data_IF_646868626612
#
_entry.id   IF_646868626612
#
_cell.length_a   1.000
_cell.length_b   1.000
_cell.length_c   1.000
_cell.angle_alpha   90.00
_cell.angle_beta   90.00
_cell.angle_gamma   90.00
#
_symmetry.space_group_name_H-M   'P 1'
#
loop_
_entity.id
_entity.type
_entity.pdbx_description
1 polymer ?
#
# COMPACT_ATOMS: atom_id res chain seq x y z
N UNK A 1 17.51 2.66 -24.91
CA UNK A 1 17.88 1.88 -24.36
C UNK A 1 16.61 1.83 -23.38
N UNK A 2 15.26 0.91 -23.41
CA UNK A 2 14.16 1.45 -22.61
C UNK A 2 14.29 1.48 -21.13
N UNK A 3 14.45 1.91 -20.30
CA UNK A 3 14.23 1.96 -19.18
C UNK A 3 13.06 1.43 -18.80
N UNK A 4 13.55 0.31 -18.48
CA UNK A 4 13.03 -1.09 -18.08
C UNK A 4 12.76 -1.34 -16.13
N UNK A 5 12.95 -0.27 -15.90
CA UNK A 5 12.86 -0.16 -13.97
C UNK A 5 11.11 -0.05 -13.72
N UNK A 6 11.16 -1.24 -12.69
CA UNK A 6 9.72 -1.44 -12.07
C UNK A 6 9.54 0.00 -11.47
N UNK A 7 8.09 0.28 -11.14
CA UNK A 7 7.74 1.04 -10.74
C UNK A 7 6.53 1.14 -8.87
N UNK A 8 7.40 1.09 -8.33
CA UNK A 8 6.23 1.19 -6.94
C UNK A 8 5.52 2.63 -6.73
N UNK A 9 4.15 2.44 -6.70
CA UNK A 9 3.08 3.57 -6.55
C UNK A 9 2.95 3.26 -4.95
N UNK A 10 2.85 4.83 -4.48
CA UNK A 10 2.68 4.49 -2.92
C UNK A 10 1.54 5.40 -2.92
N UNK A 11 0.50 5.05 -2.15
CA UNK A 11 -0.80 5.77 -1.62
C UNK A 11 -0.87 6.63 -1.05
N UNK A 12 -1.13 7.61 -0.84
CA UNK A 12 -0.91 8.65 0.38
C UNK A 12 -2.06 9.67 -0.06
N UNK A 13 -3.14 9.56 -0.62
CA UNK A 13 -4.12 10.80 -1.02
C UNK A 13 -5.18 10.74 0.12
N UNK A 14 -4.99 9.78 1.31
CA UNK A 14 -5.64 10.26 2.59
C UNK A 14 -5.37 11.45 3.22
N UNK A 15 -6.69 12.50 3.18
CA UNK A 15 -6.57 13.44 3.67
C UNK A 15 -6.59 13.67 5.42
N UNK A 16 -6.30 12.25 5.41
CA UNK A 16 -6.53 12.48 7.68
C UNK A 16 -5.07 13.29 8.26
N UNK A 17 -4.98 14.35 8.86
CA UNK A 17 -4.11 14.68 9.96
C UNK A 17 -4.24 14.49 11.21
N UNK A 18 -2.73 14.33 11.72
CA UNK A 18 -2.34 14.17 12.67
C UNK A 18 -1.61 15.09 13.91
N UNK A 19 -2.21 15.36 14.75
CA UNK A 19 -1.56 16.65 15.12
C UNK A 19 -0.91 17.61 14.65
N UNK A 20 -1.75 18.19 13.67
CA UNK A 20 -1.56 19.31 12.38
C UNK A 20 -0.89 18.72 11.07
N UNK A 21 -0.63 17.58 11.18
CA UNK A 21 0.31 17.15 10.37
C UNK A 21 0.15 16.10 8.95
N UNK A 22 0.28 15.78 8.09
CA UNK A 22 -0.22 14.69 7.58
C UNK A 22 0.56 13.57 7.94
N UNK A 23 -0.77 12.21 7.61
CA UNK A 23 -0.22 11.32 8.33
C UNK A 23 0.59 10.59 8.04
N UNK A 24 0.69 10.86 6.44
CA UNK A 24 1.81 9.70 5.91
C UNK A 24 2.85 10.61 5.92
N UNK A 25 2.96 11.48 6.72
CA UNK A 25 5.01 12.19 6.90
C UNK A 25 5.04 12.18 8.40
N UNK A 26 4.07 11.50 8.96
CA UNK A 26 4.32 11.32 10.60
C UNK A 26 5.55 10.84 10.89
N UNK A 27 6.68 11.50 11.56
CA UNK A 27 7.59 11.14 11.51
C UNK A 27 7.75 9.93 12.80
N UNK A 28 8.40 8.67 12.50
CA UNK A 28 8.30 7.97 13.34
C UNK A 28 9.22 6.65 13.77
N UNK A 29 10.23 6.65 12.84
CA UNK A 29 11.51 6.50 13.02
C UNK A 29 12.77 7.38 13.25
N UNK A 30 14.01 6.60 13.66
CA UNK A 30 15.11 7.53 13.61
C UNK A 30 15.50 8.26 12.58
N UNK A 31 15.92 9.64 12.53
CA UNK A 31 16.48 10.56 11.85
C UNK A 31 14.91 10.98 11.42
N UNK A 32 14.27 11.27 11.86
CA UNK A 32 12.76 11.97 11.17
C UNK A 32 12.07 10.97 10.15
N UNK A 33 11.90 9.62 9.36
CA UNK A 33 11.47 9.16 8.66
C UNK A 33 10.24 8.55 9.04
N UNK A 34 9.50 8.93 8.52
CA UNK A 34 7.83 8.52 8.20
C UNK A 34 8.14 6.62 7.67
N UNK A 35 6.86 6.81 7.70
CA UNK A 35 6.46 5.16 6.92
C UNK A 35 6.79 4.71 5.80
N UNK A 36 6.18 6.33 5.23
CA UNK A 36 6.52 6.40 3.50
C UNK A 36 8.03 6.06 3.04
N UNK A 37 9.18 6.34 4.12
CA UNK A 37 10.42 6.94 3.77
C UNK A 37 11.03 5.39 3.64
N UNK A 38 10.24 4.19 4.56
CA UNK A 38 10.55 3.11 4.69
C UNK A 38 10.53 2.34 3.83
N UNK A 39 9.14 2.46 3.21
CA UNK A 39 8.30 1.83 1.75
C UNK A 39 9.25 2.52 0.77
N UNK A 40 10.01 3.58 0.45
CA UNK A 40 11.03 4.09 -0.71
C UNK A 40 12.60 3.61 -0.42
N UNK A 41 12.41 3.04 0.56
CA UNK A 41 13.97 2.71 0.59
C UNK A 41 14.14 1.05 0.86
N UNK A 42 12.87 0.48 1.20
CA UNK A 42 12.83 -1.21 1.16
C UNK A 42 12.66 -1.42 -0.66
N UNK A 43 11.79 -0.70 -1.31
CA UNK A 43 11.60 -0.76 -3.15
C UNK A 43 12.93 -0.25 -3.27
N UNK A 44 13.92 0.92 -3.18
CA UNK A 44 15.05 0.94 -3.81
C UNK A 44 15.70 -0.26 -3.49
N UNK A 45 16.09 -0.78 -1.95
CA UNK A 45 16.95 -2.27 -1.75
C UNK A 45 16.16 -2.88 -2.54
N UNK A 46 14.80 -3.58 -2.90
CA UNK A 46 14.32 -4.41 -3.45
C UNK A 46 14.82 -4.25 -5.15
N UNK A 47 14.81 -3.33 -5.57
CA UNK A 47 15.74 -2.83 -7.46
C UNK A 47 14.21 -2.18 -8.34
N UNK A 48 13.38 -1.75 -6.97
CA UNK A 48 12.48 -0.59 -7.78
C UNK A 48 13.58 0.53 -8.28
N UNK A 49 13.31 1.12 -9.86
CA UNK A 49 14.07 2.34 -9.65
C UNK A 49 13.02 3.54 -9.73
N UNK A 50 11.58 3.42 -9.81
CA UNK A 50 11.16 4.34 -9.77
C UNK A 50 9.73 4.83 -8.73
N UNK A 51 9.23 5.71 -8.56
CA UNK A 51 8.35 5.63 -6.83
C UNK A 51 7.64 6.96 -7.77
N UNK A 52 6.09 6.35 -7.18
CA UNK A 52 5.10 7.29 -8.09
C UNK A 52 4.20 7.69 -6.75
N UNK A 53 3.99 9.07 -5.92
CA UNK A 53 3.07 8.92 -4.61
C UNK A 53 2.12 9.42 -4.88
N UNK A 54 0.82 8.95 -4.68
CA UNK A 54 -0.21 9.65 -5.28
C UNK A 54 -0.71 10.42 -4.30
N UNK A 55 -1.06 11.64 -4.28
CA UNK A 55 -1.70 12.57 -3.08
C UNK A 55 -2.45 13.41 -3.21
N UNK A 56 -3.27 13.50 -2.23
CA UNK A 56 -4.89 14.77 -2.41
C UNK A 56 -4.31 15.89 -3.12
N UNK A 57 -4.78 16.74 -3.89
CA UNK A 57 -4.66 18.17 -4.32
C UNK A 57 -4.38 19.30 -3.21
N UNK A 58 -3.35 20.01 -3.13
CA UNK A 58 -2.55 21.01 -2.21
C UNK A 58 -1.61 20.21 -1.35
N UNK A 59 -1.13 19.16 -1.31
CA UNK A 59 -0.70 18.18 -0.26
C UNK A 59 0.94 18.24 -1.13
N UNK A 60 1.21 18.88 -2.38
CA UNK A 60 2.14 18.75 -3.30
C UNK A 60 3.73 19.51 -2.68
N UNK A 61 3.44 20.70 -1.79
CA UNK A 61 4.87 21.53 -1.13
C UNK A 61 5.30 20.62 -0.14
N UNK A 62 4.05 19.78 0.98
CA UNK A 62 4.54 19.16 2.38
C UNK A 62 5.25 17.88 1.64
N UNK A 63 4.89 17.43 0.57
CA UNK A 63 5.54 16.02 0.00
C UNK A 63 6.92 16.42 -0.40
N UNK A 64 7.08 17.71 -1.45
CA UNK A 64 7.77 17.65 -2.01
C UNK A 64 9.21 18.29 -1.23
N UNK A 65 8.80 18.80 0.01
CA UNK A 65 9.89 19.06 1.14
C UNK A 65 10.30 17.76 1.81
N UNK A 66 9.16 16.92 2.01
CA UNK A 66 9.57 15.48 2.75
C UNK A 66 10.95 15.13 2.14
N UNK A 67 10.48 14.24 1.07
CA UNK A 67 10.82 13.90 -0.23
C UNK A 67 12.15 14.25 -1.05
N UNK A 68 12.36 15.85 -0.63
CA UNK A 68 13.66 16.21 -0.81
C UNK A 68 15.16 15.10 -0.80
N UNK A 69 15.54 14.97 0.36
CA UNK A 69 16.30 14.20 1.26
C UNK A 69 16.89 12.77 0.26
N UNK A 70 15.36 12.56 0.05
CA UNK A 70 15.26 10.92 -0.99
C UNK A 70 15.65 11.32 -2.73
N UNK A 71 15.20 12.67 -3.13
CA UNK A 71 15.62 12.69 -4.50
C UNK A 71 17.25 13.30 -4.56
N UNK A 72 17.41 13.84 -3.58
CA UNK A 72 18.87 14.60 -3.71
C UNK A 72 20.16 13.13 -3.64
N UNK A 73 19.55 12.06 -3.08
CA UNK A 73 20.33 10.79 -3.33
C UNK A 73 20.19 10.26 -4.64
N UNK A 74 18.90 10.11 -5.38
CA UNK A 74 19.16 10.15 -7.29
C UNK A 74 18.02 9.31 -6.77
N UNK A 75 17.02 9.19 -6.06
CA UNK A 75 15.68 8.19 -6.12
C UNK A 75 14.71 8.78 -6.75
N UNK A 76 14.67 8.34 -7.72
CA UNK A 76 13.43 9.15 -9.13
C UNK A 76 12.02 8.86 -8.63
N UNK A 77 11.76 10.16 -8.15
CA UNK A 77 10.37 10.00 -7.62
C UNK A 77 9.19 11.34 -8.16
N UNK A 78 8.12 10.81 -8.28
CA UNK A 78 7.12 11.83 -8.94
C UNK A 78 6.10 11.72 -8.06
N UNK A 79 4.97 12.57 -8.11
CA UNK A 79 4.13 13.10 -7.52
C UNK A 79 2.47 13.06 -8.40
N UNK A 80 1.55 11.62 -8.45
CA UNK A 80 0.65 12.44 -8.84
C UNK A 80 -0.71 12.63 -8.44
N UNK A 81 -1.63 13.50 -8.68
CA UNK A 81 -2.28 14.19 -7.39
C UNK A 81 -3.81 13.53 -8.30
N UNK A 82 -4.39 13.29 -6.95
CA UNK A 82 -5.88 12.63 -6.74
C UNK A 82 -6.79 13.77 -6.75
N UNK A 83 -7.43 13.86 -8.18
CA UNK A 83 -7.92 14.71 -8.33
C UNK A 83 -9.83 14.62 -8.17
N UNK A 84 -10.11 14.55 -7.16
CA UNK A 84 -11.77 13.86 -7.01
C UNK A 84 -13.05 14.51 -7.78
N UNK A 85 -12.82 15.49 -7.51
CA UNK A 85 -13.49 16.15 -8.63
C UNK A 85 -13.57 16.15 -9.72
N UNK A 86 -12.45 16.10 -10.60
CA UNK A 86 -12.68 15.59 -11.82
C UNK A 86 -13.39 14.55 -12.46
N UNK A 87 -13.74 13.35 -11.60
CA UNK A 87 -14.34 12.48 -11.77
C UNK A 87 -15.98 12.08 -11.88
N UNK A 88 -16.56 13.08 -11.28
CA UNK A 88 -17.55 13.14 -11.12
C UNK A 88 -17.95 14.91 -11.03
N UNK A 89 -18.13 15.80 -12.23
CA UNK A 89 -18.53 17.05 -11.61
C UNK A 89 -19.82 17.26 -11.23
N UNK A 90 -19.34 18.35 -10.35
CA UNK A 90 -20.71 18.79 -9.87
C UNK A 90 -21.23 17.77 -8.36
N UNK A 91 -20.50 16.84 -8.01
CA UNK A 91 -20.72 15.93 -6.87
C UNK A 91 -19.76 16.45 -6.07
N UNK A 92 -20.64 16.97 -4.55
CA UNK A 92 -19.35 17.85 -3.56
C UNK A 92 -19.41 16.72 -2.27
N UNK A 93 -18.00 15.94 -2.29
CA UNK A 93 -17.61 15.15 -1.54
C UNK A 93 -16.87 15.53 -0.17
N UNK A 94 -16.92 14.98 1.28
CA UNK A 94 -15.35 14.90 2.03
C UNK A 94 -14.79 13.52 1.77
N UNK A 95 -15.38 13.03 1.10
CA UNK A 95 -14.50 11.22 1.40
C UNK A 95 -14.23 11.06 -0.33
N UNK A 96 -12.65 11.00 -0.10
CA UNK A 96 -11.76 10.58 -1.63
C UNK A 96 -12.54 9.28 -2.25
N UNK A 97 -12.68 8.93 -3.20
CA UNK A 97 -12.69 8.11 -4.04
C UNK A 97 -12.67 6.82 -4.07
N UNK A 98 -12.19 6.50 -3.06
CA UNK A 98 -11.51 5.32 -2.70
C UNK A 98 -10.07 5.11 -3.32
N UNK A 99 -9.39 3.80 -2.22
CA UNK A 99 -8.14 3.40 -3.30
C UNK A 99 -8.04 3.05 -4.77
N UNK A 100 -8.58 2.42 -5.39
CA UNK A 100 -9.14 2.62 -7.00
C UNK A 100 -9.08 3.07 -7.52
N UNK A 101 -9.56 4.81 -6.91
CA UNK A 101 -9.17 5.65 -8.33
C UNK A 101 -7.90 6.46 -7.48
N UNK A 102 -7.58 6.07 -6.47
CA UNK A 102 -6.14 6.67 -5.79
C UNK A 102 -5.09 5.96 -6.85
N UNK A 103 -5.10 4.81 -7.23
CA UNK A 103 -4.46 4.16 -8.19
C UNK A 103 -4.44 4.86 -9.63
N UNK A 104 -5.92 4.66 -10.10
CA UNK A 104 -6.23 5.23 -11.64
C UNK A 104 -5.77 6.54 -11.78
N UNK A 105 -5.44 7.21 -11.10
CA UNK A 105 -4.68 8.79 -10.75
C UNK A 105 -3.11 9.07 -11.16
N UNK A 106 -2.35 7.90 -11.36
CA UNK A 106 -0.99 7.40 -11.28
C UNK A 106 -1.15 6.86 -12.86
N UNK A 107 -2.32 6.72 -13.58
CA UNK A 107 -1.54 5.77 -14.95
C UNK A 107 -1.02 6.50 -15.40
N UNK A 108 -0.69 7.96 -15.72
CA UNK A 108 -0.22 8.89 -16.57
C UNK A 108 1.50 8.83 -16.70
N UNK A 109 1.75 8.12 -15.17
CA UNK A 109 2.96 8.09 -14.92
C UNK A 109 3.36 6.90 -15.21
N UNK A 110 2.75 5.56 -15.07
CA UNK A 110 3.31 4.54 -14.97
C UNK A 110 2.75 3.54 -16.12
N UNK A 111 4.14 3.01 -16.69
CA UNK A 111 3.99 2.49 -18.19
C UNK A 111 4.60 1.31 -18.21
N UNK A 112 5.50 0.70 -17.15
CA UNK A 112 5.96 -0.86 -16.28
C UNK A 112 4.60 -1.44 -15.68
N UNK A 113 4.96 -2.24 -15.86
CA UNK A 113 4.58 -3.30 -14.38
C UNK A 113 5.25 -2.94 -12.67
N UNK A 114 4.42 -3.44 -12.07
CA UNK A 114 4.61 -1.81 -10.93
C UNK A 114 3.86 -2.94 -9.89
N UNK A 115 4.42 -2.05 -8.83
CA UNK A 115 3.67 -2.41 -7.41
C UNK A 115 2.99 -1.47 -6.70
N UNK A 116 1.88 -1.58 -5.53
CA UNK A 116 1.36 -0.41 -5.25
C UNK A 116 1.26 -1.07 -3.89
N UNK A 117 1.40 -0.15 -2.88
CA UNK A 117 1.51 -0.25 -1.03
C UNK A 117 0.87 1.20 -0.38
N UNK A 118 0.82 1.24 0.28
CA UNK A 118 -0.06 1.90 1.24
C UNK A 118 1.09 3.21 1.67
N UNK A 119 1.34 4.72 1.84
CA UNK A 119 1.98 5.05 2.77
C UNK A 119 2.13 5.33 3.86
N UNK A 120 1.41 4.99 4.86
CA UNK A 120 1.12 5.05 6.23
C UNK A 120 1.54 3.48 6.76
N UNK A 121 1.80 2.39 6.05
CA UNK A 121 2.14 1.29 6.54
C UNK A 121 3.67 0.92 6.22
N UNK A 122 4.01 -0.08 6.96
CA UNK A 122 5.67 -0.44 6.87
C UNK A 122 5.13 -2.55 6.81
N UNK A 123 5.82 -2.29 5.63
CA UNK A 123 5.25 -3.99 5.25
C UNK A 123 6.65 -5.00 5.26
N UNK A 124 8.07 -4.00 5.31
CA UNK A 124 9.52 -4.95 5.98
C UNK A 124 10.17 -5.12 4.13
N UNK A 125 11.24 -4.63 4.23
CA UNK A 125 12.21 -4.93 3.35
C UNK A 125 12.01 -6.43 2.59
N UNK A 126 11.74 -7.65 3.08
CA UNK A 126 11.28 -9.39 2.43
C UNK A 126 10.26 -9.19 2.12
N UNK A 127 9.32 -8.40 2.44
CA UNK A 127 7.77 -8.61 1.26
C UNK A 127 8.04 -7.63 0.26
N UNK A 128 8.51 -6.47 0.37
CA UNK A 128 9.14 -5.52 -0.93
C UNK A 128 9.75 -6.07 -1.85
N UNK A 129 10.80 -6.88 -1.13
CA UNK A 129 11.60 -7.89 -2.18
C UNK A 129 10.87 -9.02 -2.97
N UNK A 130 10.14 -9.17 -2.16
CA UNK A 130 9.13 -10.85 -2.79
C UNK A 130 8.46 -10.36 -3.86
N UNK A 131 7.40 -9.21 -3.79
CA UNK A 131 6.94 -8.46 -4.38
C UNK A 131 7.81 -8.16 -5.85
N UNK A 132 8.68 -8.07 -5.57
CA UNK A 132 9.48 -7.27 -6.88
C UNK A 132 9.86 -8.55 -8.00
N UNK A 133 10.49 -9.15 -6.73
CA UNK A 133 10.87 -10.99 -7.71
C UNK A 133 9.83 -11.16 -8.39
N UNK A 134 8.70 -11.79 -7.59
CA UNK A 134 7.55 -11.96 -8.38
C UNK A 134 7.03 -11.13 -9.69
N UNK A 135 6.93 -9.52 -9.70
CA UNK A 135 7.14 -9.10 -11.11
C UNK A 135 7.46 -9.32 -11.86
N UNK A 136 9.42 -9.93 -11.65
CA UNK A 136 9.81 -10.42 -13.11
C UNK A 136 9.83 -11.54 -13.36
N UNK A 137 8.99 -12.60 -12.74
CA UNK A 137 9.30 -14.03 -12.62
C UNK A 137 7.80 -14.72 -12.44
N UNK A 138 6.88 -14.07 -12.21
CA UNK A 138 5.25 -14.68 -12.62
C UNK A 138 5.12 -13.45 -13.91
N UNK A 139 4.24 -15.24 -14.58
CA UNK A 139 3.13 -14.78 -15.29
C UNK A 139 1.57 -14.00 -14.83
N UNK A 140 1.13 -14.33 -13.85
CA UNK A 140 -0.21 -13.38 -13.02
C UNK A 140 0.06 -12.17 -13.52
N UNK A 141 -1.43 -12.16 -13.95
CA UNK A 141 -1.84 -10.44 -14.01
C UNK A 141 -1.81 -9.92 -12.62
N UNK A 142 -1.93 -10.42 -11.69
CA UNK A 142 -1.59 -9.18 -10.14
C UNK A 142 -1.20 -10.29 -9.04
N UNK A 143 -0.72 -9.68 -8.15
CA UNK A 143 0.54 -10.57 -7.30
C UNK A 143 -0.12 -9.64 -6.05
N UNK A 144 -0.45 -10.30 -4.48
CA UNK A 144 -0.65 -10.74 -3.21
C UNK A 144 0.43 -10.77 -2.53
N UNK A 145 1.06 -9.92 -1.68
CA UNK A 145 1.82 -10.47 -0.38
C UNK A 145 0.57 -10.36 0.61
N UNK A 146 0.43 -11.20 1.01
CA UNK A 146 -0.41 -10.89 2.43
C UNK A 146 0.43 -11.09 3.22
N UNK A 147 -0.71 -10.90 4.72
CA UNK A 147 -0.02 -11.22 6.09
C UNK A 147 -0.61 -11.71 6.98
N UNK A 148 -0.47 -12.43 7.85
CA UNK A 148 -1.21 -13.55 8.64
C UNK A 148 -2.14 -12.64 9.53
N UNK A 149 -3.47 -12.29 9.48
CA UNK A 149 -4.39 -11.64 10.27
C UNK A 149 -3.79 -11.47 11.75
N UNK A 150 -3.53 -12.07 12.41
CA UNK A 150 -2.68 -11.71 14.17
C UNK A 150 -1.57 -11.23 14.08
N UNK A 151 -0.52 -11.01 12.99
CA UNK A 151 0.02 -9.69 12.72
C UNK A 151 -0.13 -8.45 12.89
N UNK A 152 -1.78 -7.90 12.22
CA UNK A 152 -2.20 -7.57 11.56
C UNK A 152 -3.42 -6.52 12.96
N UNK A 153 -3.36 -6.95 13.78
CA UNK A 153 -4.56 -6.76 14.67
C UNK A 153 -4.02 -5.67 16.00
N UNK A 154 -4.94 -4.95 16.02
CA UNK A 154 -4.13 -4.12 17.33
C UNK A 154 -5.09 -4.42 18.52
N UNK A 155 -4.26 -4.28 19.57
CA UNK A 155 -4.66 -4.75 21.24
C UNK A 155 -5.88 -3.20 21.67
N UNK A 156 -6.12 -2.36 20.50
CA UNK A 156 -6.82 -1.12 21.41
C UNK A 156 -8.29 -1.08 20.69
N UNK A 157 -8.50 -1.65 19.37
CA UNK A 157 -10.00 -1.74 19.56
C UNK A 157 -9.96 -2.45 18.07
N UNK A 158 -11.15 -2.62 17.17
CA UNK A 158 -11.33 -3.30 16.15
C UNK A 158 -10.53 -2.90 14.67
N UNK A 159 -10.13 -3.84 13.76
CA UNK A 159 -9.14 -3.16 12.71
C UNK A 159 -10.28 -3.77 11.41
N UNK A 160 -10.16 -3.24 10.28
CA UNK A 160 -10.79 -3.93 8.95
C UNK A 160 -9.62 -4.55 8.24
N UNK A 161 -9.79 -5.40 7.72
CA UNK A 161 -8.60 -6.38 6.65
C UNK A 161 -9.30 -6.99 5.74
N UNK A 162 -8.64 -6.85 4.49
CA UNK A 162 -9.19 -8.09 3.39
C UNK A 162 -8.56 -8.80 3.67
N UNK A 163 -9.73 -10.26 4.01
CA UNK A 163 -10.14 -11.23 4.15
C UNK A 163 -9.38 -12.21 3.52
N UNK A 164 -8.42 -12.59 2.57
CA UNK A 164 -8.25 -13.79 1.53
C UNK A 164 -8.33 -15.07 1.50
N UNK A 165 -9.33 -15.34 0.90
CA UNK A 165 -9.55 -17.25 0.79
C UNK A 165 -8.45 -17.28 -0.42
N UNK A 166 -7.75 -18.31 -0.49
CA UNK A 166 -6.84 -19.09 -1.22
C UNK A 166 -6.92 -20.76 -1.75
N UNK A 167 -6.84 -20.63 -3.05
CA UNK A 167 -6.83 -21.95 -3.49
C UNK A 167 -5.30 -22.86 -3.10
N UNK A 168 -5.43 -24.45 -3.47
CA UNK A 168 -4.58 -25.10 -3.23
C UNK A 168 -3.21 -24.78 -4.00
N UNK A 169 -3.39 -24.01 -5.10
CA UNK A 169 -2.56 -23.38 -5.97
C UNK A 169 -1.78 -22.33 -5.49
N UNK A 170 -1.93 -21.56 -4.61
CA UNK A 170 -1.80 -20.34 -3.95
C UNK A 170 -1.99 -19.16 -4.67
N UNK A 171 -3.31 -19.32 -5.29
CA UNK A 171 -4.40 -18.48 -6.21
C UNK A 171 -5.56 -17.69 -5.51
N UNK A 172 -5.52 -16.21 -5.50
CA UNK A 172 -6.57 -15.53 -5.13
C UNK A 172 -8.05 -16.56 -5.39
N UNK A 173 -8.55 -17.01 -4.63
CA UNK A 173 -10.11 -17.01 -5.18
C UNK A 173 -10.94 -15.79 -4.54
N UNK A 174 -11.00 -14.86 -3.39
CA UNK A 174 -11.76 -14.34 -2.97
C UNK A 174 -10.92 -13.20 -1.70
N UNK A 175 -11.31 -12.01 -1.82
CA UNK A 175 -10.89 -11.09 -0.79
C UNK A 175 -12.35 -10.51 -0.61
N UNK A 176 -12.06 -10.19 0.63
CA UNK A 176 -13.40 -9.77 1.53
C UNK A 176 -13.15 -8.91 3.00
N UNK A 177 -14.03 -7.89 2.84
CA UNK A 177 -13.82 -7.19 3.94
C UNK A 177 -13.96 -7.62 5.69
N UNK A 178 -13.17 -8.01 6.24
CA UNK A 178 -13.35 -8.26 7.90
C UNK A 178 -13.38 -7.09 8.33
N UNK A 179 -14.71 -6.56 8.92
CA UNK A 179 -14.96 -5.50 9.66
C UNK A 179 -15.03 -6.04 11.31
N UNK A 180 -14.27 -4.51 12.10
CA UNK A 180 -14.17 -4.53 13.66
C UNK A 180 -13.33 -6.03 14.19
N UNK A 181 -12.74 -6.46 13.43
CA UNK A 181 -12.10 -7.49 13.78
C UNK A 181 -11.02 -7.42 14.94
N UNK A 182 -11.63 -7.83 16.31
CA UNK A 182 -10.96 -8.01 17.52
C UNK A 182 -10.71 -9.36 18.36
N UNK A 183 -9.18 -9.56 18.98
CA UNK A 183 -9.01 -10.39 19.67
C UNK A 183 -10.02 -10.54 20.84
N UNK A 184 -11.14 -11.63 21.15
CA UNK A 184 -11.87 -11.94 22.10
C UNK A 184 -10.79 -12.83 23.55
N UNK A 185 -11.58 -12.48 24.36
CA UNK A 185 -10.89 -12.75 25.92
C UNK A 185 -10.31 -14.54 25.72
N UNK A 186 -11.21 -15.31 24.89
CA UNK A 186 -10.99 -16.48 24.79
C UNK A 186 -9.34 -16.82 23.83
N UNK A 187 -9.34 -15.56 23.04
CA UNK A 187 -8.21 -16.06 22.12
C UNK A 187 -8.72 -15.97 21.14
N UNK A 188 -10.04 -16.07 20.55
CA UNK A 188 -10.37 -16.22 19.31
C UNK A 188 -10.46 -14.55 18.54
N UNK A 189 -10.12 -14.65 17.30
CA UNK A 189 -10.73 -13.27 16.44
C UNK A 189 -11.65 -13.43 15.88
N UNK A 190 -12.69 -12.17 16.28
CA UNK A 190 -13.97 -12.14 15.23
C UNK A 190 -13.86 -10.72 15.07
N UNK A 191 -15.17 -10.67 13.95
CA UNK A 191 -15.85 -9.40 13.83
C UNK A 191 -16.81 -9.72 13.01
N UNK A 192 -17.14 -8.89 11.93
CA UNK A 192 -18.50 -8.83 10.92
C UNK A 192 -18.25 -9.04 9.30
N UNK A 193 -18.58 -9.42 8.59
CA UNK A 193 -18.27 -9.63 7.42
C UNK A 193 -19.33 -7.74 6.99
N UNK A 194 -19.35 -7.05 5.43
CA UNK A 194 -20.22 -6.02 5.39
C UNK A 194 -21.61 -6.21 5.28
N UNK A 195 -22.11 -7.23 5.52
CA UNK A 195 -23.73 -7.97 5.41
C UNK A 195 -24.01 -7.84 7.14
N UNK A 196 -23.20 -7.36 7.66
CA UNK A 196 -22.99 -7.86 9.17
C UNK A 196 -23.09 -8.96 9.90
N UNK A 197 -22.76 -9.98 9.51
CA UNK A 197 -22.82 -11.45 9.82
C UNK A 197 -21.45 -11.66 10.27
N UNK A 198 -21.84 -12.25 11.33
CA UNK A 198 -20.14 -12.41 12.50
C UNK A 198 -18.99 -13.27 11.39
N UNK A 199 -18.12 -13.18 12.01
CA UNK A 199 -16.94 -13.61 11.53
C UNK A 199 -16.05 -14.31 12.65
N UNK A 200 -16.07 -15.34 12.57
CA UNK A 200 -14.59 -16.36 13.21
C UNK A 200 -13.28 -16.31 12.82
N UNK A 201 -12.53 -15.87 13.21
CA UNK A 201 -11.46 -16.08 11.67
C UNK A 201 -10.02 -16.28 12.39
N UNK A 202 -9.01 -17.45 11.92
CA UNK A 202 -8.06 -17.75 12.04
C UNK A 202 -7.02 -16.89 12.32
N UNK A 203 -6.07 -17.11 13.01
CA UNK A 203 -4.26 -16.54 13.09
C UNK A 203 -3.72 -15.98 11.92
N UNK A 204 -3.90 -17.48 11.26
CA UNK A 204 -2.92 -17.37 10.25
C UNK A 204 -3.90 -17.56 8.88
N UNK A 205 -5.00 -16.49 9.05
CA UNK A 205 -5.94 -16.73 7.59
C UNK A 205 -4.93 -15.31 6.64
N UNK A 206 -4.55 -15.35 5.62
CA UNK A 206 -3.91 -14.04 4.58
C UNK A 206 -4.86 -13.10 5.00
N UNK A 207 -4.54 -11.82 5.07
CA UNK A 207 -4.86 -10.23 4.83
C UNK A 207 -4.12 -9.66 3.55
N UNK A 208 -5.09 -9.10 3.10
CA UNK A 208 -4.51 -7.80 2.37
C UNK A 208 -4.18 -6.73 3.04
N UNK A 209 -2.90 -6.66 2.98
CA UNK A 209 -2.62 -5.35 3.62
C UNK A 209 -2.67 -3.96 2.63
N UNK A 210 -2.82 -4.18 1.18
CA UNK A 210 -2.77 -3.63 -0.51
C UNK A 210 -1.04 -3.18 -0.67
N UNK A 211 -0.47 -4.67 -0.76
CA UNK A 211 0.50 -4.55 -0.90
C UNK A 211 0.47 -5.23 -2.44
N UNK A 212 0.07 -4.86 -3.40
CA UNK A 212 -0.03 -5.86 -4.74
C UNK A 212 0.88 -5.46 -5.68
N UNK A 213 1.12 -6.48 -7.04
CA UNK A 213 1.78 -5.84 -8.01
C UNK A 213 0.70 -6.61 -9.36
N UNK A 214 0.87 -5.59 -10.08
CA UNK A 214 0.12 -5.63 -11.18
C UNK A 214 0.88 -5.41 -12.95
N UNK A 215 0.39 -6.21 -13.74
CA UNK A 215 0.89 -5.83 -14.98
C UNK A 215 0.11 -4.91 -15.38
N UNK A 216 0.81 -4.08 -16.28
CA UNK A 216 0.55 -2.41 -17.04
C UNK A 216 -0.67 -2.77 -17.81
N UNK A 217 -1.40 -4.03 -18.48
CA UNK A 217 -2.69 -4.23 -18.48
C UNK A 217 -3.99 -4.28 -17.61
N UNK A 218 -3.70 -4.03 -16.09
CA UNK A 218 -4.67 -3.59 -15.18
C UNK A 218 -5.34 -2.13 -15.92
N UNK A 219 -4.71 -1.04 -16.46
CA UNK A 219 -5.07 0.21 -16.75
C UNK A 219 -6.33 0.28 -17.50
N UNK A 220 -6.65 -0.62 -18.62
CA UNK A 220 -7.86 -0.80 -19.56
C UNK A 220 -8.76 -1.40 -18.14
N UNK A 221 -8.89 -2.37 -17.54
CA UNK A 221 -10.17 -2.96 -16.58
C UNK A 221 -10.21 -1.77 -15.54
N UNK A 222 -9.25 -1.38 -14.42
CA UNK A 222 -9.58 -0.69 -13.61
C UNK A 222 -10.33 1.01 -14.51
N UNK A 223 -10.07 1.36 -15.43
CA UNK A 223 -10.60 2.68 -15.88
C UNK A 223 -12.40 2.55 -16.39
N UNK A 224 -12.36 1.02 -16.84
CA UNK A 224 -13.60 0.49 -17.16
C UNK A 224 -14.51 0.49 -15.84
N UNK A 225 -14.11 -0.84 -14.21
CA UNK A 225 -14.95 -0.70 -13.60
C UNK A 225 -14.79 0.93 -12.68
N UNK A 226 -13.69 1.48 -12.97
CA UNK A 226 -14.27 3.05 -11.82
C UNK A 226 -15.30 3.73 -13.03
N UNK A 227 -15.02 3.49 -13.96
CA UNK A 227 -16.26 4.50 -15.07
C UNK A 227 -17.83 3.25 -15.16
N UNK A 228 -18.04 1.96 -14.13
CA UNK A 228 -18.81 1.58 -14.12
C UNK A 228 -19.26 1.98 -12.55
N UNK A 229 -18.65 2.22 -11.50
CA UNK A 229 -18.58 2.69 -10.87
C UNK A 229 -19.35 3.72 -10.37
N UNK A 230 -18.75 5.14 -11.20
CA UNK A 230 -19.35 6.57 -11.33
C UNK A 230 -20.93 6.39 -11.93
N UNK A 231 -21.29 5.54 -13.11
CA UNK A 231 -22.28 5.29 -13.28
C UNK A 231 -23.40 4.70 -12.96
N UNK A 232 -22.99 3.92 -11.47
CA UNK A 232 -24.00 3.81 -10.67
C UNK A 232 -24.56 4.82 -9.55
N UNK A 233 -24.06 6.13 -10.06
CA UNK A 233 -24.34 7.17 -9.24
C UNK A 233 -24.04 6.89 -7.52
N UNK A 234 -22.55 6.69 -7.18
CA UNK A 234 -22.57 6.45 -6.01
C UNK A 234 -22.80 7.54 -5.04
N UNK A 235 -23.23 6.75 -4.20
CA UNK A 235 -23.33 8.37 -2.96
C UNK A 235 -22.20 9.01 -2.16
N UNK A 236 -22.04 10.15 -1.47
CA UNK A 236 -20.82 10.66 -0.81
C UNK A 236 -19.85 10.05 -0.25
N UNK A 237 -20.57 9.17 0.36
CA UNK A 237 -19.44 7.98 1.56
C UNK A 237 -19.28 6.49 0.53
N UNK A 238 -19.50 6.58 -0.85
CA UNK A 238 -19.07 5.24 -1.23
C UNK A 238 -18.05 5.32 -1.97
N UNK A 239 -17.05 4.26 -1.73
CA UNK A 239 -15.56 4.44 -2.10
C UNK A 239 -15.18 3.56 -3.25
N UNK A 240 -14.53 3.44 -4.19
CA UNK A 240 -14.27 2.87 -5.01
C UNK A 240 -12.38 1.85 -4.98
N UNK A 241 -12.91 0.82 -4.20
CA UNK A 241 -11.93 -0.20 -3.51
C UNK A 241 -11.32 -0.67 -4.41
N UNK A 242 -9.65 -0.65 -4.64
CA UNK A 242 -9.01 -1.49 -4.77
C UNK A 242 -9.18 -3.10 -4.78
N UNK A 243 -8.98 -3.60 -3.48
CA UNK A 243 -9.87 -4.72 -2.81
C UNK A 243 -10.49 -4.94 -3.92
N UNK A 244 -11.82 -4.78 -3.48
CA UNK A 244 -13.25 -4.95 -4.36
C UNK A 244 -12.79 -5.26 -5.93
N UNK A 245 -12.89 -4.10 -6.92
CA UNK A 245 -12.12 -4.38 -7.75
C UNK A 245 -11.44 -5.69 -8.29
N UNK A 246 -10.57 -6.04 -7.00
CA UNK A 246 -9.45 -7.20 -7.61
C UNK A 246 -10.26 -8.64 -7.26
N UNK A 247 -11.49 -8.52 -6.38
CA UNK A 247 -12.29 -9.51 -6.57
C UNK A 247 -13.37 -9.50 -7.51
N UNK A 248 -13.67 -8.91 -7.88
CA UNK A 248 -14.94 -8.89 -8.93
C UNK A 248 -14.07 -9.19 -10.10
N UNK A 249 -12.71 -9.03 -10.48
CA UNK A 249 -12.25 -9.50 -11.62
C UNK A 249 -11.55 -10.58 -11.41
N UNK A 250 -11.06 -11.31 -10.07
CA UNK A 250 -11.05 -12.57 -10.12
C UNK A 250 -12.67 -13.67 -10.09
N UNK A 251 -13.20 -12.94 -9.63
CA UNK A 251 -14.46 -13.84 -9.84
C UNK A 251 -15.00 -13.74 -11.01
N UNK A 252 -15.33 -12.86 -11.99
CA UNK A 252 -15.16 -13.10 -13.18
C UNK A 252 -14.57 -13.86 -14.08
N UNK A 253 -13.42 -14.10 -13.55
CA UNK A 253 -12.62 -14.86 -14.37
C UNK A 253 -11.53 -13.71 -15.44
N UNK A 254 -11.63 -12.42 -15.28
CA UNK A 254 -10.75 -11.37 -16.00
C UNK A 254 -9.37 -11.33 -15.61
N UNK A 255 -9.36 -11.30 -14.06
CA UNK A 255 -7.95 -11.26 -14.11
C UNK A 255 -7.36 -12.77 -13.24
N UNK A 256 -6.01 -12.83 -13.32
CA UNK A 256 -5.42 -13.93 -12.45
C UNK A 256 -4.60 -13.79 -11.24
N UNK A 257 -5.10 -13.91 -10.33
CA UNK A 257 -4.25 -13.54 -9.31
C UNK A 257 -3.32 -14.22 -8.54
N UNK A 258 -1.73 -14.21 -8.34
CA UNK A 258 -1.32 -15.41 -7.03
C UNK A 258 -0.86 -14.52 -6.46
N UNK A 259 -1.10 -15.54 -5.32
CA UNK A 259 -0.98 -15.09 -3.65
C UNK A 259 0.58 -15.64 -3.41
N UNK A 260 1.22 -14.60 -2.89
CA UNK A 260 2.93 -14.89 -2.37
C UNK A 260 2.45 -15.03 -1.27
N UNK A 261 4.00 -15.52 -0.64
CA UNK A 261 3.96 -16.04 0.75
C UNK A 261 4.04 -14.84 1.64
N UNK A 262 3.56 -15.55 2.85
CA UNK A 262 2.89 -14.34 3.60
C UNK A 262 4.32 -13.31 4.05
N UNK A 263 4.25 -12.24 4.14
CA UNK A 263 5.31 -11.59 4.58
C UNK A 263 5.02 -11.19 6.08
N UNK A 264 6.17 -10.44 7.34
CA UNK A 264 6.30 -10.38 8.45
C UNK A 264 6.65 -9.68 9.14
N UNK A 265 6.07 -8.95 10.09
CA UNK A 265 6.83 -7.66 10.76
C UNK A 265 6.13 -6.31 10.10
N UNK A 266 4.36 -6.47 9.42
CA UNK A 266 3.64 -5.89 9.01
C UNK A 266 3.63 -4.65 10.18
N UNK A 267 3.88 -3.05 10.18
CA UNK A 267 3.28 -2.11 11.21
C UNK A 267 2.24 -1.49 10.56
N UNK A 268 1.12 -1.05 11.27
CA UNK A 268 0.30 0.03 10.39
C UNK A 268 -0.11 1.22 11.85
N UNK A 269 -0.31 1.91 12.11
CA UNK A 269 -1.01 2.95 13.14
C UNK A 269 -1.88 2.89 12.51
N UNK A 270 -3.45 2.06 13.02
CA UNK A 270 -4.90 2.77 13.03
C UNK A 270 -5.39 3.12 14.12
N UNK A 271 -5.04 3.18 15.54
CA UNK A 271 -5.40 4.05 16.28
C UNK A 271 -3.76 5.26 16.96
N UNK A 272 -4.31 5.86 18.00
CA UNK A 272 -3.20 7.12 18.34
C UNK A 272 -1.79 6.23 19.03
N UNK A 273 -2.73 5.69 19.97
CA UNK A 273 -1.54 4.54 20.90
C UNK A 273 -0.70 3.56 19.93
N UNK A 274 -0.82 3.11 19.01
CA UNK A 274 0.04 2.25 17.98
C UNK A 274 1.28 3.38 17.52
N UNK A 275 1.13 4.13 17.73
CA UNK A 275 1.79 4.94 17.29
C UNK A 275 3.58 4.83 17.92
N UNK A 276 3.54 4.65 19.52
CA UNK A 276 4.62 4.55 20.13
C UNK A 276 5.29 3.22 19.72
N UNK A 277 4.22 2.32 19.95
CA UNK A 277 4.99 0.94 19.45
C UNK A 277 5.66 0.37 18.15
N UNK A 278 4.87 1.69 17.05
CA UNK A 278 5.99 1.79 15.65
C UNK A 278 6.59 2.09 16.05
N UNK A 279 7.06 3.38 16.34
CA UNK A 279 8.51 4.31 16.91
C UNK A 279 9.29 3.09 17.75
N UNK A 280 8.72 2.75 18.42
CA UNK A 280 9.87 1.50 19.46
C UNK A 280 9.93 0.39 18.31
N UNK A 281 9.78 0.06 17.52
CA UNK A 281 9.83 -1.32 16.41
C UNK A 281 11.20 -0.87 15.39
N UNK A 282 10.63 0.63 15.04
CA UNK A 282 11.67 0.98 13.91
C UNK A 282 13.10 1.18 14.46
N UNK A 283 13.34 1.66 15.92
CA UNK A 283 14.10 1.99 16.79
C UNK A 283 14.72 0.51 16.87
N UNK A 284 14.30 -0.65 17.05
CA UNK A 284 14.47 -1.57 17.15
C UNK A 284 15.18 -2.14 16.08
N UNK A 285 14.99 -2.16 15.00
CA UNK A 285 15.26 -2.64 13.58
C UNK A 285 16.67 -1.47 13.22
N UNK A 286 16.51 -0.46 13.55
CA UNK A 286 17.73 0.25 13.26
C UNK A 286 18.64 -0.10 14.22
N UNK A 287 18.55 -0.55 15.44
CA UNK A 287 19.29 -1.07 16.49
C UNK A 287 20.21 -2.01 16.42
N UNK A 288 19.35 -2.88 15.23
CA UNK A 288 19.71 -4.01 14.96
C UNK A 288 20.86 -4.51 13.49
N UNK A 289 20.69 -3.26 13.07
CA UNK A 289 21.54 -2.73 12.01
C UNK A 289 20.67 -2.86 10.61
N UNK A 290 19.78 -3.14 10.71
CA UNK A 290 18.53 -3.67 9.36
C UNK A 290 17.94 -2.58 9.01
N UNK A 291 18.28 -1.28 9.12
CA UNK A 291 17.98 0.23 8.77
C UNK A 291 18.78 1.29 8.98
N UNK A 292 19.48 1.84 8.77
CA UNK A 292 20.72 3.21 9.07
C UNK A 292 19.86 3.57 9.94
N UNK A 293 20.01 4.73 10.50
CA UNK A 293 20.17 5.67 11.43
C UNK A 293 19.20 6.88 10.95
N UNK A 294 19.90 7.10 9.83
CA UNK A 294 18.67 7.89 8.58
C UNK A 294 19.11 6.99 7.24
N UNK A 295 18.25 6.96 6.97
CA UNK A 295 17.70 6.11 5.47
C UNK A 295 18.65 7.33 4.46
N UNK A 296 18.45 8.32 4.20
CA UNK A 296 18.71 9.11 2.99
C UNK A 296 19.87 10.21 3.35
N UNK A 297 21.29 9.33 4.33
CA UNK A 297 22.05 10.11 4.73
C UNK A 297 23.06 10.40 3.63
N UNK A 298 23.49 11.59 3.16
CA UNK A 298 24.46 12.17 2.46
C UNK A 298 25.82 11.69 2.40
N UNK A 299 26.11 11.42 3.66
CA UNK A 299 27.93 10.64 3.96
C UNK A 299 27.61 9.22 3.75
N UNK A 300 26.75 8.44 3.30
CA UNK A 300 26.49 6.70 2.78
C UNK A 300 26.76 6.82 1.38
N UNK A 301 27.59 5.80 1.29
CA UNK A 301 28.45 5.70 -0.61
C UNK A 301 27.05 5.04 -1.15
N UNK A 302 26.62 5.23 -2.44
CA UNK A 302 25.76 5.00 -3.18
C UNK A 302 26.16 3.67 -3.49
N UNK A 303 24.92 2.61 -3.36
CA UNK A 303 25.43 1.44 -3.59
C UNK A 303 24.25 1.25 -5.16
N UNK A 304 25.24 1.40 -5.86
CA UNK A 304 24.59 1.17 -7.32
C UNK A 304 24.71 2.34 -8.43
N UNK A 305 25.58 2.24 -9.17
CA UNK A 305 26.30 3.50 -9.80
C UNK A 305 27.59 3.22 -10.75
N UNK A 306 27.26 2.52 -11.62
CA UNK A 306 28.60 1.82 -12.33
C UNK A 306 29.40 2.93 -12.64
N UNK A 307 31.04 2.93 -11.92
CA UNK A 307 31.85 3.51 -12.32
C UNK A 307 32.09 3.45 -13.92
N UNK A 308 31.51 4.35 -15.07
CA UNK A 308 32.27 4.59 -15.87
C UNK A 308 33.18 5.40 -15.87
N UNK A 309 34.47 5.61 -15.80
CA UNK A 309 35.75 6.11 -16.15
C UNK A 309 35.76 6.84 -17.23
#
# INVERSE_FOLDING_TARGET
MSDSSLTLVILAAGRSRRYGRLKQLDPMGPGGSALLDYAIYDGVQAGFGRFVIVIAPGMEPEFDNHLSRARARGVAIELAVQEDAEAAPGLARERPWGTGFALLSARGSVSSDFGVCNADDFYGRGAVKDLADALTSSESDALLVPFPLAETLSARGGVSRGLCRTSSEGRLVEVVEGLDLTRAPDGAVRGRDPRGRLLEVGDDTPVSMNLWGFRSTLWPLLSVAFGSFIKADPGPEDEFYLSEFVNDAVQSGTLECQVLRPGHGWLGVTFPGDRAAAAESLAQRTNKGLYPPRLWDPSQPRKGGDACS
#
